data_IF_178365586482
#
_entry.id   IF_178365586482
#
_cell.length_a   1.000
_cell.length_b   1.000
_cell.length_c   1.000
_cell.angle_alpha   90.00
_cell.angle_beta   90.00
_cell.angle_gamma   90.00
#
_symmetry.space_group_name_H-M   'P 1'
#
loop_
_entity.id
_entity.type
_entity.pdbx_description
1 polymer ?
#
# COMPACT_ATOMS: atom_id res chain seq x y z
N UNK A 1 16.87 4.69 22.83
CA UNK A 1 16.39 5.73 21.95
C UNK A 1 15.09 5.52 21.45
N UNK A 2 13.89 5.29 21.36
CA UNK A 2 13.12 5.18 20.51
C UNK A 2 13.05 6.66 19.61
N UNK A 3 13.56 6.63 18.23
CA UNK A 3 13.37 7.65 17.28
C UNK A 3 12.10 7.59 17.04
N UNK A 4 11.04 8.67 17.58
CA UNK A 4 9.98 9.26 17.25
C UNK A 4 10.13 9.44 15.69
N UNK A 5 9.39 8.71 14.72
CA UNK A 5 9.42 9.12 13.26
C UNK A 5 7.94 10.40 13.04
N UNK A 6 7.49 10.92 12.95
CA UNK A 6 6.95 11.35 12.41
C UNK A 6 5.91 10.98 11.22
N UNK A 7 4.29 11.45 11.89
CA UNK A 7 3.35 10.11 10.64
C UNK A 7 3.63 10.57 9.33
N UNK A 8 3.80 11.90 9.13
CA UNK A 8 3.85 12.86 7.97
C UNK A 8 5.23 12.46 6.90
N UNK A 9 6.08 11.99 7.82
CA UNK A 9 7.67 11.78 6.97
C UNK A 9 7.33 10.48 6.57
N UNK A 10 6.97 9.63 7.57
CA UNK A 10 6.60 8.04 7.28
C UNK A 10 5.86 7.98 6.21
N UNK A 11 4.93 8.91 5.68
CA UNK A 11 4.10 8.34 4.67
C UNK A 11 4.77 8.96 3.42
N UNK A 12 5.66 10.14 3.56
CA UNK A 12 5.84 10.40 2.34
C UNK A 12 7.30 9.71 1.26
N UNK A 13 7.49 9.17 2.67
CA UNK A 13 9.38 8.29 2.74
C UNK A 13 8.57 6.89 1.59
N UNK A 14 7.52 6.65 2.64
CA UNK A 14 6.52 5.03 1.72
C UNK A 14 5.92 5.18 0.64
N UNK A 15 5.62 6.57 0.13
CA UNK A 15 4.44 6.46 -0.97
C UNK A 15 5.88 7.28 -2.13
N UNK A 16 6.66 8.07 -1.75
CA UNK A 16 7.81 8.77 -3.02
C UNK A 16 8.88 8.22 -3.02
N UNK A 17 9.40 7.69 -1.90
CA UNK A 17 10.64 6.69 -2.04
C UNK A 17 10.83 5.15 -1.86
N UNK A 18 10.43 4.52 -0.89
CA UNK A 18 10.29 3.00 -0.53
C UNK A 18 8.93 2.11 -1.41
N UNK A 19 7.87 3.14 -1.84
CA UNK A 19 6.75 2.26 -2.52
C UNK A 19 6.76 0.91 -2.06
N UNK A 20 5.40 1.19 -1.32
CA UNK A 20 4.67 0.36 -0.23
C UNK A 20 4.40 -0.86 -0.87
N UNK A 21 5.05 -2.01 -0.36
CA UNK A 21 4.38 -3.42 -0.76
C UNK A 21 2.87 -3.47 -1.32
N UNK A 22 2.47 -4.77 -2.01
CA UNK A 22 1.18 -4.95 -1.90
C UNK A 22 1.00 -5.93 -1.24
N UNK A 23 -0.18 -5.73 -0.46
CA UNK A 23 -0.65 -7.06 0.73
C UNK A 23 -0.45 -8.40 0.32
N UNK A 24 -0.77 -8.25 -1.69
CA UNK A 24 -1.42 -9.94 -2.08
C UNK A 24 -0.12 -10.53 -2.64
N UNK A 25 0.99 -9.73 -3.10
CA UNK A 25 2.28 -10.07 -3.75
C UNK A 25 3.89 -9.43 -4.18
N UNK A 26 3.09 -8.89 -3.11
CA UNK A 26 4.83 -7.86 -2.62
C UNK A 26 5.27 -7.10 -3.73
N UNK A 27 4.27 -7.12 -4.57
CA UNK A 27 4.94 -5.89 -5.94
C UNK A 27 4.80 -4.90 -5.20
N UNK A 28 4.89 -3.77 -6.65
CA UNK A 28 5.01 -1.99 -5.65
C UNK A 28 3.16 -1.87 -6.20
N UNK A 29 2.93 -1.61 -4.84
CA UNK A 29 1.74 -1.29 -3.99
C UNK A 29 1.63 0.11 -4.53
N UNK A 30 -0.07 0.68 -5.36
CA UNK A 30 -0.04 2.02 -6.20
C UNK A 30 -1.41 2.29 -5.49
N UNK A 31 -2.23 1.28 -5.03
CA UNK A 31 -3.68 1.80 -4.41
C UNK A 31 -3.10 1.75 -2.62
N UNK A 32 -3.70 2.51 -1.95
CA UNK A 32 -3.99 2.63 -0.29
C UNK A 32 -4.94 2.13 0.02
N UNK A 33 -5.47 1.68 1.00
CA UNK A 33 -7.02 0.49 1.43
C UNK A 33 -7.15 1.74 2.49
N UNK A 34 -8.30 1.40 3.59
CA UNK A 34 -8.89 1.84 4.88
C UNK A 34 -7.73 1.45 5.83
N UNK A 35 -7.07 0.25 5.94
CA UNK A 35 -6.23 -0.12 6.52
C UNK A 35 -5.00 0.36 6.88
N UNK A 36 -4.39 1.00 6.03
CA UNK A 36 -3.41 2.03 5.36
C UNK A 36 -2.28 0.44 4.83
N UNK A 37 -2.60 -0.13 4.22
CA UNK A 37 -2.17 -1.24 3.76
C UNK A 37 -2.30 -0.81 2.32
N UNK A 38 -1.22 -1.10 1.02
CA UNK A 38 -1.51 -1.15 -0.44
C UNK A 38 -2.00 -2.40 -0.77
N UNK A 39 -2.47 -2.18 -2.32
CA UNK A 39 -2.45 -3.01 -3.09
C UNK A 39 -2.12 -2.76 -4.45
N UNK A 40 -1.42 -3.62 -5.08
CA UNK A 40 -1.24 -3.04 -6.36
C UNK A 40 -2.51 -2.96 -7.96
N UNK A 41 -1.88 -2.92 -8.89
CA UNK A 41 -3.13 -2.81 -9.59
C UNK A 41 -3.99 -4.17 -10.23
N UNK A 42 -2.99 -4.66 -10.90
CA UNK A 42 -3.28 -6.16 -11.08
C UNK A 42 -4.10 -6.95 -9.52
N UNK A 43 -3.49 -6.93 -8.81
CA UNK A 43 -4.67 -7.41 -7.58
C UNK A 43 -5.98 -6.63 -7.03
N UNK A 44 -5.83 -5.63 -7.29
CA UNK A 44 -7.08 -4.97 -7.25
C UNK A 44 -8.15 -4.77 -8.33
N UNK A 45 -7.63 -5.18 -9.31
CA UNK A 45 -8.77 -5.42 -10.59
C UNK A 45 -9.31 -6.97 -10.39
N UNK A 46 -8.11 -8.29 -10.14
CA UNK A 46 -8.83 -9.14 -9.44
C UNK A 46 -10.04 -9.60 -8.48
N UNK A 47 -9.72 -8.77 -7.23
CA UNK A 47 -10.66 -8.26 -6.18
C UNK A 47 -11.65 -8.03 -6.62
N UNK A 48 -11.87 -6.76 -7.55
CA UNK A 48 -13.04 -6.23 -8.45
C UNK A 48 -14.01 -7.18 -9.00
N UNK A 49 -12.87 -7.91 -9.90
CA UNK A 49 -13.48 -9.02 -10.55
C UNK A 49 -14.22 -10.03 -9.47
N UNK A 50 -13.65 -10.56 -8.65
CA UNK A 50 -14.10 -11.53 -7.60
C UNK A 50 -15.53 -11.09 -6.88
N UNK A 51 -15.68 -9.54 -6.75
CA UNK A 51 -16.60 -8.68 -5.67
C UNK A 51 -17.98 -8.99 -6.82
N UNK A 52 -17.81 -9.51 -8.41
CA UNK A 52 -19.44 -8.83 -9.09
C UNK A 52 -19.96 -10.03 -9.40
N UNK A 53 -19.83 -11.21 -9.08
CA UNK A 53 -20.21 -12.45 -9.12
C UNK A 53 -21.38 -12.41 -7.86
#
# INVERSE_FOLDING_TARGET
MKKIIPFWLRNWYLTKIKRPPCIMCDRIGELELEDGTYICGICAQIQGELADD
#
